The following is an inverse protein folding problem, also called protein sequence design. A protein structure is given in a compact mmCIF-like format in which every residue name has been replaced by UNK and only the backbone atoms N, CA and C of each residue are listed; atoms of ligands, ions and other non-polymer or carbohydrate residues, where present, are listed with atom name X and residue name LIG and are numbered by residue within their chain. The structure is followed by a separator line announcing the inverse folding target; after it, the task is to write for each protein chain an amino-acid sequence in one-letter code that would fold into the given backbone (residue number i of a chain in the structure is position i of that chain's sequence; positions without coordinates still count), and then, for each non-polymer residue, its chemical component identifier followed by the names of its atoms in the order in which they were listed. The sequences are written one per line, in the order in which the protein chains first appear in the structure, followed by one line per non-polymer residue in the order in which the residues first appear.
data_IF_692035234707
#
_entry.id   IF_692035234707
#
_cell.length_a   1.000
_cell.length_b   1.000
_cell.length_c   1.000
_cell.angle_alpha   90.00
_cell.angle_beta   90.00
_cell.angle_gamma   90.00
#
_symmetry.space_group_name_H-M   'P 1'
#
loop_
_entity.id
_entity.type
_entity.pdbx_description
1 polymer ?
#
# COMPACT_ATOMS: atom_id res chain seq x y z
N UNK A 1 -67.97 -47.09 33.05
CA UNK A 1 -67.35 -47.79 34.45
C UNK A 1 -66.12 -48.51 33.91
N UNK A 2 -65.10 -48.75 34.42
CA UNK A 2 -64.33 -47.98 35.67
C UNK A 2 -62.71 -48.31 36.07
N UNK A 3 -61.73 -47.51 36.08
CA UNK A 3 -60.75 -47.55 36.66
C UNK A 3 -59.72 -49.01 36.40
N UNK A 4 -58.19 -48.95 36.72
CA UNK A 4 -57.33 -47.76 37.13
C UNK A 4 -55.39 -48.41 36.84
N UNK A 5 -55.18 -47.56 37.31
CA UNK A 5 -53.33 -47.18 37.00
C UNK A 5 -53.13 -48.72 36.91
N UNK A 6 -51.66 -48.80 36.08
CA UNK A 6 -50.34 -47.77 35.71
C UNK A 6 -49.01 -48.49 35.65
N UNK A 7 -47.86 -48.19 35.13
CA UNK A 7 -47.54 -47.19 35.44
C UNK A 7 -45.77 -47.04 34.07
N UNK A 8 -45.11 -46.21 34.72
CA UNK A 8 -43.59 -45.40 34.07
C UNK A 8 -43.42 -46.89 33.31
N UNK A 9 -42.49 -46.16 32.01
CA UNK A 9 -41.06 -45.46 31.91
C UNK A 9 -41.19 -44.83 30.10
N UNK A 10 -40.75 -43.78 30.77
CA UNK A 10 -39.73 -42.53 29.50
C UNK A 10 -38.37 -43.18 29.46
N UNK A 11 -37.54 -42.44 28.23
CA UNK A 11 -37.29 -41.54 27.47
C UNK A 11 -37.64 -41.57 26.03
N UNK A 12 -38.19 -40.67 25.47
CA UNK A 12 -37.09 -39.23 25.09
C UNK A 12 -36.56 -39.89 23.65
N UNK A 13 -37.17 -39.77 22.47
CA UNK A 13 -36.62 -39.88 20.95
C UNK A 13 -35.41 -39.26 20.53
N UNK A 14 -34.73 -39.08 19.59
CA UNK A 14 -33.81 -38.30 18.92
C UNK A 14 -34.32 -38.31 17.58
N UNK A 15 -34.80 -36.98 16.98
CA UNK A 15 -35.08 -36.86 15.75
C UNK A 15 -33.56 -36.05 15.04
N UNK A 16 -32.50 -37.31 14.72
CA UNK A 16 -31.62 -36.85 13.91
C UNK A 16 -31.31 -36.45 12.62
N UNK A 17 -31.70 -35.45 11.58
CA UNK A 17 -31.71 -35.78 10.26
C UNK A 17 -30.16 -35.90 9.53
N UNK A 18 -30.02 -36.93 8.77
CA UNK A 18 -29.31 -36.69 7.56
C UNK A 18 -27.71 -36.85 7.60
N UNK A 19 -27.39 -37.79 8.39
CA UNK A 19 -26.23 -38.17 7.45
C UNK A 19 -26.71 -39.48 6.46
N UNK A 20 -25.79 -39.35 5.31
CA UNK A 20 -26.51 -40.82 4.71
C UNK A 20 -25.54 -42.13 5.46
N UNK A 21 -26.48 -43.17 6.12
CA UNK A 21 -25.85 -43.78 6.95
C UNK A 21 -25.78 -44.56 6.09
N UNK A 22 -24.29 -44.52 5.50
CA UNK A 22 -23.70 -46.03 4.43
C UNK A 22 -23.98 -47.34 5.19
N UNK A 23 -24.81 -48.06 5.27
CA UNK A 23 -24.88 -49.41 5.43
C UNK A 23 -23.73 -50.00 4.67
N UNK A 24 -22.80 -50.53 5.33
CA UNK A 24 -22.23 -51.59 4.54
C UNK A 24 -22.63 -53.38 4.48
N UNK A 25 -23.60 -52.64 3.52
CA UNK A 25 -24.37 -54.15 3.21
C UNK A 25 -23.45 -54.51 1.61
N UNK A 26 -22.58 -55.46 2.42
CA UNK A 26 -21.69 -56.16 1.39
C UNK A 26 -19.82 -55.30 1.12
N UNK A 27 -19.34 -56.19 2.41
CA UNK A 27 -17.86 -55.79 1.94
C UNK A 27 -17.27 -56.48 0.16
N UNK A 28 -17.52 -55.85 -0.62
CA UNK A 28 -16.61 -56.11 -1.28
C UNK A 28 -15.23 -54.98 -1.50
N UNK A 29 -14.07 -55.71 -1.91
CA UNK A 29 -12.42 -55.34 -2.30
C UNK A 29 -12.38 -54.19 -3.24
N UNK A 30 -13.21 -53.73 -3.77
CA UNK A 30 -13.28 -52.20 -4.64
C UNK A 30 -14.31 -51.27 -3.29
N UNK A 31 -14.21 -52.26 -2.91
CA UNK A 31 -15.28 -50.54 -2.32
C UNK A 31 -14.66 -50.14 -0.76
N UNK A 32 -13.88 -51.43 -0.49
CA UNK A 32 -13.01 -51.36 0.63
C UNK A 32 -12.09 -50.02 0.38
N UNK A 33 -11.29 -50.31 -0.61
CA UNK A 33 -10.20 -49.76 -1.70
C UNK A 33 -10.53 -48.15 -1.50
N UNK A 34 -11.61 -48.29 -2.43
CA UNK A 34 -12.25 -46.84 -2.50
C UNK A 34 -12.79 -46.31 -1.26
N UNK A 35 -12.86 -46.46 -0.36
CA UNK A 35 -13.19 -46.03 0.97
C UNK A 35 -11.99 -45.51 1.88
N UNK A 36 -10.92 -46.25 1.32
CA UNK A 36 -9.33 -46.17 1.40
C UNK A 36 -8.90 -45.02 0.94
N UNK A 37 -8.89 -45.29 -0.69
CA UNK A 37 -8.97 -43.80 -1.07
C UNK A 37 -9.27 -42.42 -1.06
N UNK A 38 -10.44 -42.47 -0.67
CA UNK A 38 -11.06 -41.30 0.07
C UNK A 38 -10.62 -41.14 0.72
N UNK A 39 -10.40 -41.71 2.07
CA UNK A 39 -9.46 -41.11 3.20
C UNK A 39 -8.11 -40.90 3.24
N UNK A 40 -7.22 -41.03 1.98
CA UNK A 40 -5.91 -40.92 1.73
C UNK A 40 -5.33 -39.93 1.04
N UNK A 41 -6.50 -39.98 0.21
CA UNK A 41 -6.51 -38.38 -0.87
C UNK A 41 -6.29 -37.32 0.29
N UNK A 42 -7.80 -37.20 1.33
CA UNK A 42 -8.09 -36.02 1.67
C UNK A 42 -8.57 -34.96 0.89
N UNK A 43 -8.23 -33.56 1.13
CA UNK A 43 -8.78 -31.95 0.40
C UNK A 43 -8.70 -32.40 -1.38
N UNK A 44 -7.35 -33.40 -1.88
CA UNK A 44 -7.55 -33.08 -3.09
C UNK A 44 -8.19 -34.07 -3.90
N UNK A 45 -9.24 -35.02 -3.55
CA UNK A 45 -10.34 -35.69 -3.72
C UNK A 45 -11.06 -34.28 -4.74
N UNK A 46 -11.66 -33.55 -4.23
CA UNK A 46 -12.22 -32.60 -4.76
C UNK A 46 -11.55 -31.68 -5.48
N UNK A 47 -10.06 -31.70 -6.20
CA UNK A 47 -9.98 -30.93 -7.34
C UNK A 47 -9.18 -32.08 -8.07
N UNK A 48 -9.67 -33.45 -7.70
CA UNK A 48 -8.66 -34.66 -8.75
C UNK A 48 -10.00 -35.41 -9.46
N UNK A 49 -11.05 -35.63 -8.81
CA UNK A 49 -12.13 -36.16 -9.18
C UNK A 49 -12.90 -35.72 -10.13
N UNK A 50 -12.37 -35.37 -11.44
CA UNK A 50 -13.00 -34.65 -12.96
C UNK A 50 -13.79 -35.78 -13.31
N UNK A 51 -15.28 -35.52 -13.32
CA UNK A 51 -15.60 -35.61 -14.15
C UNK A 51 -15.81 -34.99 -15.74
N UNK A 52 -15.21 -35.22 -16.89
CA UNK A 52 -14.88 -34.60 -18.28
C UNK A 52 -13.91 -33.27 -17.50
N UNK A 53 -12.49 -33.54 -18.83
CA UNK A 53 -11.47 -32.82 -18.66
C UNK A 53 -11.19 -31.98 -19.63
N UNK A 54 -11.17 -30.24 -19.91
CA UNK A 54 -10.42 -30.01 -21.15
C UNK A 54 -8.70 -29.96 -20.64
N UNK A 55 -8.06 -30.61 -22.09
CA UNK A 55 -6.95 -30.73 -21.98
C UNK A 55 -6.14 -29.41 -22.26
N UNK A 56 -5.02 -29.11 -22.08
CA UNK A 56 -4.26 -27.83 -22.17
C UNK A 56 -2.55 -28.43 -21.74
N UNK A 57 -2.40 -27.88 -23.05
CA UNK A 57 -0.80 -27.45 -22.61
C UNK A 57 -0.40 -25.99 -22.08
N UNK A 58 -0.73 -25.76 -21.08
CA UNK A 58 -0.22 -24.94 -20.04
C UNK A 58 0.39 -25.84 -18.90
N UNK A 59 1.47 -25.67 -18.85
CA UNK A 59 2.45 -26.21 -17.63
C UNK A 59 2.24 -25.50 -16.53
N UNK A 60 1.20 -25.66 -15.12
CA UNK A 60 1.26 -24.50 -14.12
C UNK A 60 2.18 -24.34 -13.61
N UNK A 61 2.84 -22.87 -13.10
CA UNK A 61 3.91 -23.03 -13.03
C UNK A 61 3.26 -23.41 -10.92
N UNK A 62 2.45 -22.52 -10.10
CA UNK A 62 2.20 -23.15 -9.10
C UNK A 62 1.97 -24.93 -8.58
N UNK A 63 2.20 -25.27 -7.60
CA UNK A 63 1.63 -25.86 -6.69
C UNK A 63 0.07 -25.84 -6.14
N UNK A 64 -0.61 -27.07 -5.87
CA UNK A 64 -1.90 -27.15 -5.42
C UNK A 64 -1.85 -26.40 -4.09
N UNK A 65 -2.44 -25.26 -3.16
CA UNK A 65 -2.57 -25.18 -1.96
C UNK A 65 -3.12 -25.43 -1.63
N UNK A 66 -3.00 -26.91 -0.93
CA UNK A 66 -4.30 -27.63 0.07
C UNK A 66 -4.52 -26.99 1.16
N UNK A 67 -3.49 -26.03 1.85
CA UNK A 67 -3.24 -25.23 2.84
C UNK A 67 -4.90 -24.51 3.31
N UNK A 68 -5.53 -23.73 2.33
CA UNK A 68 -6.87 -22.95 1.62
C UNK A 68 -7.52 -24.09 1.74
N UNK A 69 -8.04 -25.25 1.22
CA UNK A 69 -8.60 -26.22 0.84
C UNK A 69 -9.21 -26.92 2.20
N UNK A 70 -8.39 -27.34 3.29
CA UNK A 70 -8.01 -27.80 4.87
C UNK A 70 -8.55 -27.10 5.36
N UNK A 71 -8.52 -25.68 5.27
CA UNK A 71 -9.12 -24.97 6.56
C UNK A 71 -10.33 -24.40 5.94
N UNK A 72 -10.60 -24.61 4.92
CA UNK A 72 -12.27 -24.55 4.46
C UNK A 72 -12.86 -25.55 4.60
N UNK A 73 -12.72 -26.79 4.58
CA UNK A 73 -13.26 -28.18 5.00
C UNK A 73 -13.25 -28.27 6.88
N UNK A 74 -12.10 -27.72 7.14
CA UNK A 74 -12.22 -27.74 8.86
C UNK A 74 -13.34 -26.19 8.81
N UNK A 75 -13.65 -25.57 8.53
CA UNK A 75 -14.94 -24.32 8.90
C UNK A 75 -15.61 -25.17 8.63
N UNK A 76 -16.22 -26.04 7.45
CA UNK A 76 -16.83 -26.13 6.97
C UNK A 76 -18.34 -27.81 8.15
N UNK A 77 -16.85 -28.29 8.47
CA UNK A 77 -16.91 -29.25 9.82
C UNK A 77 -17.78 -28.70 11.21
N UNK A 78 -17.66 -27.48 11.19
CA UNK A 78 -18.33 -26.51 12.68
C UNK A 78 -19.87 -26.64 12.40
N UNK A 79 -20.56 -27.20 13.02
CA UNK A 79 -21.85 -26.65 13.56
C UNK A 79 -22.29 -25.38 13.69
N UNK A 80 -22.79 -25.02 12.27
CA UNK A 80 -22.95 -23.12 12.75
C UNK A 80 -24.26 -23.27 11.22
N UNK A 81 -24.93 -22.29 10.73
CA UNK A 81 -26.33 -22.15 9.78
C UNK A 81 -24.86 -21.70 8.34
N UNK A 82 -25.72 -21.99 7.71
CA UNK A 82 -24.89 -21.86 5.80
C UNK A 82 -24.63 -20.29 5.71
N UNK A 83 -25.55 -19.34 6.34
CA UNK A 83 -25.15 -18.07 6.18
C UNK A 83 -23.49 -17.58 6.96
N UNK A 84 -23.63 -17.91 8.35
CA UNK A 84 -22.41 -17.83 9.13
C UNK A 84 -21.09 -18.03 8.46
N UNK A 85 -21.08 -19.90 7.78
CA UNK A 85 -20.21 -20.54 6.97
C UNK A 85 -19.73 -19.84 6.03
N UNK A 86 -20.48 -19.28 5.28
CA UNK A 86 -20.12 -18.19 4.25
C UNK A 86 -19.62 -16.52 4.38
N UNK A 87 -19.71 -16.26 5.21
CA UNK A 87 -19.54 -15.35 5.82
C UNK A 87 -17.56 -15.76 6.49
N UNK A 88 -17.22 -16.75 7.06
CA UNK A 88 -16.10 -17.20 7.39
C UNK A 88 -15.19 -17.97 6.57
N UNK A 89 -16.21 -18.44 5.24
CA UNK A 89 -15.10 -18.95 4.31
C UNK A 89 -14.82 -17.71 3.30
N UNK A 90 -15.11 -16.92 3.01
CA UNK A 90 -15.10 -15.27 2.56
C UNK A 90 -13.84 -15.01 3.38
N UNK A 91 -13.85 -14.87 4.76
CA UNK A 91 -12.80 -14.04 5.32
C UNK A 91 -11.53 -15.10 5.48
N UNK A 92 -11.28 -16.66 5.43
CA UNK A 92 -10.87 -17.50 5.34
C UNK A 92 -10.06 -16.81 3.89
N UNK A 93 -10.65 -16.83 2.66
CA UNK A 93 -10.23 -17.09 1.13
C UNK A 93 -10.01 -15.27 1.05
N UNK A 94 -9.99 -14.06 1.97
CA UNK A 94 -9.71 -13.21 1.62
C UNK A 94 -8.11 -12.67 2.33
N UNK A 95 -8.32 -13.35 3.61
CA UNK A 95 -7.11 -13.20 4.48
C UNK A 95 -5.95 -14.03 3.51
N UNK A 96 -6.25 -15.40 3.18
CA UNK A 96 -5.84 -15.94 2.15
C UNK A 96 -5.08 -15.29 0.95
N UNK A 97 -5.70 -14.71 0.58
CA UNK A 97 -5.08 -13.92 -1.32
C UNK A 97 -4.14 -12.63 -0.85
N UNK A 98 -4.96 -12.02 0.23
CA UNK A 98 -4.29 -10.80 0.85
C UNK A 98 -2.55 -11.47 1.59
N UNK A 99 -2.52 -12.57 1.83
CA UNK A 99 -1.59 -13.11 2.52
C UNK A 99 -0.23 -13.23 1.02
N UNK A 100 -0.99 -14.23 0.33
CA UNK A 100 -0.54 -13.94 -1.30
C UNK A 100 0.05 -13.13 -2.01
N UNK A 101 -1.16 -12.24 -2.30
CA UNK A 101 -0.51 -10.58 -3.23
C UNK A 101 0.67 -9.44 -1.80
N UNK A 102 0.10 -9.35 -0.59
CA UNK A 102 1.31 -8.84 -0.10
C UNK A 102 3.24 -9.71 -0.02
N UNK A 103 2.77 -10.87 0.11
CA UNK A 103 4.55 -11.64 -0.28
C UNK A 103 4.93 -11.37 -1.36
N UNK A 104 3.97 -11.82 -2.51
CA UNK A 104 4.52 -11.63 -4.18
C UNK A 104 5.11 -9.97 -4.37
N UNK A 105 4.16 -9.06 -3.51
CA UNK A 105 4.49 -7.85 -4.51
C UNK A 105 5.55 -7.48 -3.27
N UNK A 106 6.06 -7.67 -2.06
CA UNK A 106 6.76 -7.38 -0.77
C UNK A 106 8.20 -6.62 -1.79
N UNK A 107 8.79 -7.75 -3.30
CA UNK A 107 10.03 -7.29 -3.35
C UNK A 107 9.80 -5.49 -4.12
N UNK A 108 8.90 -5.14 -4.12
CA UNK A 108 8.39 -4.13 -4.74
C UNK A 108 8.51 -2.73 -3.61
N UNK A 109 8.71 -3.22 -2.54
CA UNK A 109 8.63 -2.48 -1.53
C UNK A 109 9.85 -1.28 -1.07
N UNK A 110 11.05 -1.45 -1.76
CA UNK A 110 12.00 -0.89 -2.09
C UNK A 110 11.93 0.67 -2.76
N UNK A 111 10.86 0.09 -3.91
CA UNK A 111 10.78 1.44 -5.51
C UNK A 111 9.84 2.44 -4.43
N UNK A 112 9.31 1.76 -3.48
CA UNK A 112 8.27 3.52 -3.13
C UNK A 112 8.33 3.21 -1.40
N UNK A 113 10.02 3.44 -1.35
CA UNK A 113 10.28 3.84 0.75
C UNK A 113 10.50 5.67 -0.04
N UNK A 114 9.35 6.05 0.76
CA UNK A 114 9.53 7.34 0.96
C UNK A 114 10.48 7.56 2.51
N UNK A 115 11.78 8.87 2.02
CA UNK A 115 12.86 9.09 2.73
C UNK A 115 12.52 10.45 3.74
N UNK A 116 13.19 10.52 4.80
CA UNK A 116 13.17 12.10 5.58
C UNK A 116 14.52 12.68 5.25
N UNK A 117 14.63 14.16 5.82
CA UNK A 117 15.45 14.38 5.46
C UNK A 117 16.70 13.79 6.06
N UNK A 118 18.26 13.28 5.83
CA UNK A 118 19.12 12.99 6.82
C UNK A 118 19.41 13.86 7.66
N UNK A 119 20.00 13.48 9.26
CA UNK A 119 20.52 14.07 9.88
C UNK A 119 21.81 15.09 9.21
N UNK A 120 21.62 16.40 9.63
CA UNK A 120 22.24 16.93 8.80
C UNK A 120 22.66 17.65 7.94
N UNK A 121 21.42 17.17 6.87
CA UNK A 121 21.03 17.77 5.76
C UNK A 121 20.09 18.66 6.28
N UNK A 122 19.95 19.88 4.64
CA UNK A 122 18.91 20.59 5.03
C UNK A 122 17.68 20.33 4.59
N UNK A 123 16.87 20.44 5.20
CA UNK A 123 15.53 20.11 5.49
C UNK A 123 14.48 20.96 4.64
N UNK A 124 15.16 21.95 4.19
CA UNK A 124 14.38 23.02 2.99
C UNK A 124 14.65 22.67 1.43
N UNK A 125 15.57 21.72 1.32
CA UNK A 125 15.65 21.20 0.09
C UNK A 125 14.58 20.55 -0.49
N UNK A 126 14.37 20.48 -1.70
CA UNK A 126 13.74 19.67 -1.95
C UNK A 126 13.79 17.79 -2.19
N UNK A 127 12.74 16.59 -2.06
CA UNK A 127 12.53 15.54 -1.88
C UNK A 127 13.40 15.24 -2.89
N UNK A 128 14.93 14.19 -2.74
CA UNK A 128 15.39 13.54 -3.30
C UNK A 128 14.24 12.42 -4.05
N UNK A 129 14.66 12.04 -5.22
CA UNK A 129 13.33 11.19 -6.21
C UNK A 129 13.61 10.05 -5.69
N UNK A 130 12.41 9.12 -5.42
CA UNK A 130 11.92 7.81 -5.46
C UNK A 130 13.30 6.97 -6.26
N UNK A 131 13.49 5.79 -5.91
CA UNK A 131 14.47 5.37 -6.95
C UNK A 131 13.81 4.66 -7.60
N UNK A 132 14.85 4.64 -9.00
CA UNK A 132 14.19 4.26 -9.94
C UNK A 132 13.87 2.55 -10.53
N UNK A 133 13.24 2.50 -11.32
CA UNK A 133 12.57 1.31 -11.19
C UNK A 133 13.34 0.90 -12.90
N UNK A 134 14.15 -0.59 -12.67
CA UNK A 134 14.33 -1.19 -14.23
C UNK A 134 13.79 -2.67 -13.59
N UNK A 135 13.51 -2.82 -14.95
CA UNK A 135 12.51 -4.19 -14.95
C UNK A 135 13.99 -6.04 -14.63
N UNK A 136 14.17 -5.53 -15.87
CA UNK A 136 15.59 -6.85 -15.68
C UNK A 136 16.83 -6.67 -14.36
N UNK A 137 17.18 -5.72 -14.19
CA UNK A 137 17.68 -5.41 -12.76
C UNK A 137 17.00 -5.84 -11.55
N UNK A 138 15.55 -5.68 -11.74
CA UNK A 138 14.73 -6.04 -10.51
C UNK A 138 14.67 -7.77 -10.43
N UNK A 139 14.50 -8.40 -11.78
CA UNK A 139 14.73 -9.77 -12.00
C UNK A 139 15.77 -9.86 -11.90
N UNK A 140 16.99 -9.86 -12.06
CA UNK A 140 18.22 -10.21 -12.20
C UNK A 140 18.64 -9.83 -10.33
N UNK A 141 18.28 -9.06 -9.49
CA UNK A 141 18.57 -8.77 -8.21
C UNK A 141 17.73 -9.50 -7.11
N UNK A 142 16.54 -10.15 -7.92
CA UNK A 142 15.66 -11.40 -7.40
C UNK A 142 16.39 -12.49 -7.37
N UNK A 143 16.36 -12.71 -8.68
CA UNK A 143 16.97 -13.96 -8.80
C UNK A 143 18.21 -14.58 -8.06
N UNK A 144 19.18 -13.40 -8.44
CA UNK A 144 20.65 -13.29 -6.90
C UNK A 144 20.06 -13.51 -5.78
N UNK A 145 18.66 -12.67 -5.28
CA UNK A 145 18.23 -13.60 -3.98
C UNK A 145 18.07 -14.60 -3.38
N UNK A 146 17.31 -15.39 -5.17
CA UNK A 146 16.28 -17.05 -4.74
C UNK A 146 14.95 -16.51 -4.37
N UNK A 147 13.65 -17.17 -4.46
CA UNK A 147 12.54 -17.19 -4.31
C UNK A 147 12.34 -17.27 -3.04
N UNK A 148 12.67 -17.13 -2.13
CA UNK A 148 12.79 -16.61 -0.78
C UNK A 148 11.59 -18.38 -0.08
N UNK A 149 11.21 -18.08 0.95
CA UNK A 149 10.39 -19.00 2.00
C UNK A 149 9.05 -19.14 1.59
N UNK A 150 8.59 -17.93 0.76
CA UNK A 150 7.02 -17.98 0.79
C UNK A 150 6.39 -18.74 0.02
N UNK A 151 7.64 -18.39 -1.72
CA UNK A 151 7.76 -18.83 -3.22
C UNK A 151 7.66 -20.23 -2.75
N UNK A 152 8.92 -20.69 -2.38
CA UNK A 152 9.65 -22.09 -2.76
C UNK A 152 8.47 -23.01 -1.89
N UNK A 153 7.51 -22.95 -1.19
CA UNK A 153 6.21 -24.16 -0.71
C UNK A 153 5.15 -23.86 -1.25
N UNK A 154 4.95 -22.73 -2.28
CA UNK A 154 3.99 -22.73 -2.99
C UNK A 154 4.06 -22.64 -4.72
N UNK A 155 5.20 -22.73 -4.71
CA UNK A 155 5.62 -22.57 -6.42
C UNK A 155 6.68 -23.72 -6.88
N UNK A 156 6.73 -24.22 -7.97
CA UNK A 156 7.77 -24.87 -8.99
C UNK A 156 9.31 -24.04 -8.59
N UNK A 157 9.97 -24.74 -10.07
CA UNK A 157 11.16 -23.96 -10.24
C UNK A 157 11.02 -22.63 -10.80
N UNK A 158 9.85 -22.65 -11.64
CA UNK A 158 9.83 -21.28 -12.22
C UNK A 158 9.12 -19.93 -12.13
N UNK A 159 9.34 -19.98 -10.60
CA UNK A 159 9.03 -18.66 -10.16
C UNK A 159 9.46 -17.31 -10.38
N UNK A 160 10.35 -17.31 -11.08
CA UNK A 160 11.10 -15.95 -11.59
C UNK A 160 10.16 -15.74 -12.77
N UNK A 161 9.61 -16.69 -13.63
CA UNK A 161 8.62 -16.32 -14.82
C UNK A 161 6.78 -15.64 -14.56
N UNK A 162 6.89 -15.96 -13.08
CA UNK A 162 5.73 -15.25 -12.57
C UNK A 162 5.94 -13.81 -12.14
N UNK A 163 7.26 -13.15 -11.86
CA UNK A 163 8.01 -12.13 -12.30
C UNK A 163 7.76 -11.75 -13.86
N UNK A 164 8.31 -11.99 -14.62
CA UNK A 164 8.45 -11.35 -15.98
C UNK A 164 6.88 -11.43 -16.38
N UNK A 165 5.94 -12.31 -16.16
CA UNK A 165 4.53 -12.25 -16.94
C UNK A 165 3.70 -11.40 -16.19
N UNK A 166 4.72 -10.81 -14.58
CA UNK A 166 3.26 -9.64 -14.11
C UNK A 166 3.87 -8.42 -14.38
N UNK A 167 5.02 -8.36 -14.30
CA UNK A 167 5.64 -6.98 -15.25
C UNK A 167 4.86 -6.54 -16.46
N UNK A 168 4.93 -7.75 -17.38
CA UNK A 168 4.30 -7.50 -18.83
C UNK A 168 2.71 -7.72 -18.64
N UNK A 169 2.08 -7.84 -17.68
CA UNK A 169 0.87 -7.50 -17.55
C UNK A 169 -0.03 -6.38 -17.09
N UNK A 170 -1.43 -6.25 -17.61
CA UNK A 170 -2.00 -4.69 -17.87
C UNK A 170 -2.09 -4.01 -16.61
N UNK A 171 -2.44 -5.03 -15.19
CA UNK A 171 -2.35 -4.84 -14.12
C UNK A 171 -1.21 -3.70 -13.08
N UNK A 172 0.21 -4.42 -14.06
CA UNK A 172 1.68 -3.59 -13.47
C UNK A 172 1.94 -2.40 -13.30
N UNK A 173 1.69 -1.74 -14.40
CA UNK A 173 1.85 -0.28 -14.75
C UNK A 173 1.07 0.56 -13.79
N UNK A 174 -0.29 0.45 -14.09
CA UNK A 174 -1.44 1.32 -13.38
C UNK A 174 -1.35 1.04 -11.75
N UNK A 175 -1.02 -0.22 -11.01
CA UNK A 175 -0.80 -0.39 -9.93
C UNK A 175 0.90 0.41 -9.06
N UNK A 176 1.61 0.23 -9.71
CA UNK A 176 3.12 0.72 -10.10
C UNK A 176 3.04 2.29 -9.58
N UNK A 177 2.20 2.94 -10.60
CA UNK A 177 2.08 4.09 -11.09
C UNK A 177 1.40 4.67 -9.74
N UNK A 178 0.16 4.21 -9.25
CA UNK A 178 -0.80 4.65 -7.45
C UNK A 178 0.02 4.61 -6.63
N UNK A 179 1.32 2.77 -6.44
CA UNK A 179 2.06 3.20 -4.95
C UNK A 179 2.82 3.97 -5.33
N UNK A 180 3.52 4.24 -6.50
CA UNK A 180 4.97 5.20 -6.58
C UNK A 180 3.88 6.46 -5.72
N UNK A 181 2.73 6.91 -6.46
CA UNK A 181 2.41 8.15 -6.58
C UNK A 181 1.96 8.50 -4.73
N UNK A 182 1.65 7.81 -4.20
CA UNK A 182 1.30 7.19 -2.65
C UNK A 182 2.61 7.46 -1.82
N UNK A 183 3.52 7.16 -2.55
CA UNK A 183 5.19 7.22 -1.75
C UNK A 183 5.45 8.36 -1.61
N UNK A 184 5.27 9.07 -2.91
CA UNK A 184 6.17 10.40 -3.20
C UNK A 184 5.02 11.43 -2.51
N UNK A 185 3.84 11.51 -2.45
CA UNK A 185 3.32 11.93 -1.70
C UNK A 185 3.52 12.29 0.33
N UNK A 186 3.73 11.15 0.54
CA UNK A 186 4.01 10.49 1.93
C UNK A 186 5.50 11.34 2.25
N UNK A 187 5.81 11.00 1.42
CA UNK A 187 7.94 12.04 1.39
C UNK A 187 7.43 13.38 1.25
N UNK A 188 6.49 13.85 0.59
CA UNK A 188 6.46 15.27 1.00
C UNK A 188 5.98 15.93 2.07
N UNK A 189 4.72 14.96 2.48
CA UNK A 189 4.38 15.19 4.12
C UNK A 189 5.48 15.13 4.75
N UNK A 190 6.33 14.19 4.81
CA UNK A 190 7.66 13.90 5.61
C UNK A 190 8.44 15.03 5.44
N UNK A 191 8.87 15.55 4.70
CA UNK A 191 9.83 16.86 4.63
C UNK A 191 9.22 18.00 4.88
N UNK A 192 8.05 18.17 4.34
CA UNK A 192 6.92 19.30 5.13
C UNK A 192 7.37 18.91 6.77
N UNK A 193 7.12 18.16 7.56
CA UNK A 193 7.02 17.82 8.77
C UNK A 193 8.59 18.14 9.43
N UNK A 194 9.23 17.94 8.73
CA UNK A 194 10.98 17.88 9.10
C UNK A 194 11.10 19.31 8.99
N UNK A 195 10.63 20.32 7.90
CA UNK A 195 10.83 21.72 7.73
C UNK A 195 10.04 22.14 9.22
N UNK A 196 8.81 22.10 9.36
CA UNK A 196 8.29 22.64 10.40
C UNK A 196 9.14 22.03 11.89
N UNK A 197 9.49 21.26 12.07
CA UNK A 197 10.10 20.80 13.01
C UNK A 197 11.61 21.57 13.51
N UNK A 198 12.16 22.00 12.47
CA UNK A 198 13.11 22.61 12.45
C UNK A 198 13.67 24.18 13.08
N UNK A 199 14.50 24.39 13.95
CA UNK A 199 14.78 24.87 14.60
C UNK A 199 15.85 26.25 13.64
N UNK A 200 15.13 26.92 12.97
CA UNK A 200 16.28 28.13 11.91
C UNK A 200 17.27 28.52 12.77
N UNK A 201 17.67 29.05 13.92
CA UNK A 201 18.76 29.42 14.47
C UNK A 201 19.63 28.94 14.82
N UNK A 202 19.34 27.53 15.25
CA UNK A 202 20.34 25.86 15.40
C UNK A 202 20.54 25.39 14.50
N UNK A 203 19.83 25.78 13.18
CA UNK A 203 20.18 25.78 11.67
C UNK A 203 21.25 26.12 11.06
N UNK A 204 20.76 27.69 10.56
CA UNK A 204 21.72 28.36 9.94
C UNK A 204 22.94 28.73 10.48
N UNK A 205 23.39 28.56 11.92
CA UNK A 205 24.08 28.76 12.82
C UNK A 205 25.52 27.75 12.46
N UNK A 206 25.41 27.12 11.85
CA UNK A 206 26.08 25.62 11.48
C UNK A 206 26.49 25.54 10.10
N UNK A 207 26.32 26.36 9.05
CA UNK A 207 25.82 26.60 7.68
C UNK A 207 26.58 27.79 6.98
N UNK A 208 27.75 27.88 6.34
CA UNK A 208 28.10 29.04 5.50
C UNK A 208 27.64 29.52 4.82
N UNK A 209 27.75 31.53 4.89
CA UNK A 209 26.76 32.20 4.19
C UNK A 209 26.25 31.65 2.49
N UNK A 210 26.54 30.77 1.94
CA UNK A 210 25.91 30.53 0.46
C UNK A 210 25.01 29.53 1.16
N UNK A 211 25.19 28.59 1.77
CA UNK A 211 24.34 27.91 2.44
C UNK A 211 23.18 28.54 3.15
N UNK A 212 23.29 29.61 3.58
CA UNK A 212 22.25 30.27 4.71
C UNK A 212 21.08 31.23 3.09
N UNK A 213 21.74 31.79 2.08
CA UNK A 213 21.33 32.38 0.64
C UNK A 213 20.88 30.87 0.35
N UNK A 214 21.57 29.96 0.02
CA UNK A 214 20.22 28.48 -0.55
C UNK A 214 19.37 28.44 0.19
N UNK A 215 19.18 28.37 1.81
CA UNK A 215 18.16 28.01 2.24
C UNK A 215 17.49 29.29 2.56
N UNK A 216 17.84 30.88 2.35
CA UNK A 216 16.77 31.46 1.92
C UNK A 216 15.75 31.23 0.68
N UNK A 217 16.55 31.26 -0.26
CA UNK A 217 15.80 31.10 -1.30
C UNK A 217 14.36 29.43 -1.98
N UNK A 218 14.99 28.87 -0.68
CA UNK A 218 14.69 27.54 -0.17
C UNK A 218 13.19 27.48 0.80
N UNK A 219 13.32 28.59 1.22
CA UNK A 219 12.25 28.59 2.64
C UNK A 219 11.25 29.49 1.83
N UNK A 220 11.51 30.87 0.96
CA UNK A 220 10.93 31.33 0.44
C UNK A 220 9.72 30.74 -0.99
N UNK A 221 10.57 30.11 -1.90
CA UNK A 221 9.51 28.73 -2.97
C UNK A 221 8.76 27.98 -2.12
N UNK A 222 9.23 27.67 -0.59
CA UNK A 222 8.14 26.63 0.63
C UNK A 222 7.01 27.35 0.88
N UNK A 223 7.28 28.73 1.15
CA UNK A 223 6.13 29.93 1.30
C UNK A 223 4.86 30.16 0.24
N UNK A 224 6.13 30.35 -0.64
CA UNK A 224 4.61 30.58 -1.93
C UNK A 224 3.85 29.25 -2.08
N UNK A 225 4.51 28.10 -2.19
CA UNK A 225 3.82 27.15 -2.06
C UNK A 225 2.79 26.66 -1.20
N UNK A 226 3.39 27.27 -0.02
CA UNK A 226 1.87 27.02 1.23
C UNK A 226 0.63 28.27 0.92
N UNK A 227 1.37 29.64 0.12
CA UNK A 227 0.18 30.53 0.34
C UNK A 227 -0.29 30.37 -0.93
N UNK A 228 -0.32 29.59 -1.85
CA UNK A 228 -1.01 29.45 -3.31
C UNK A 228 -1.47 28.38 -3.00
N UNK A 229 -1.27 27.04 -1.91
CA UNK A 229 -2.28 26.08 -1.59
C UNK A 229 -3.10 26.73 -0.17
N UNK A 230 -2.84 27.43 0.09
CA UNK A 230 -3.35 27.91 1.32
C UNK A 230 -5.03 28.27 1.87
N UNK A 231 -6.01 28.10 0.32
CA UNK A 231 -7.28 28.61 0.67
C UNK A 231 -8.17 27.73 1.16
N UNK A 232 -7.54 27.02 2.13
CA UNK A 232 -9.10 25.59 2.60
C UNK A 232 -8.37 25.40 4.02
N UNK A 233 -7.22 25.01 4.27
CA UNK A 233 -6.73 24.46 5.83
C UNK A 233 -6.10 25.50 6.88
N UNK A 234 -6.81 25.37 8.00
CA UNK A 234 -5.61 25.81 8.80
C UNK A 234 -4.27 25.59 9.17
N UNK A 235 -3.85 24.71 9.18
CA UNK A 235 -2.41 23.53 9.08
C UNK A 235 -1.73 24.59 7.93
N UNK A 236 -2.06 24.93 6.53
CA UNK A 236 -1.35 26.21 6.08
C UNK A 236 -1.41 27.35 6.11
N UNK A 237 -1.97 27.57 7.07
CA UNK A 237 -1.57 28.71 7.76
C UNK A 237 -0.77 28.94 9.02
N UNK A 238 -0.88 27.71 9.43
CA UNK A 238 0.17 27.56 10.64
C UNK A 238 1.31 27.15 10.28
N UNK A 239 2.06 26.58 9.44
CA UNK A 239 2.79 26.40 8.69
C UNK A 239 3.46 27.50 7.58
N UNK A 240 2.56 28.26 6.71
CA UNK A 240 3.16 29.66 6.08
C UNK A 240 3.75 30.74 7.64
N UNK A 241 2.96 30.82 8.93
CA UNK A 241 3.36 31.28 9.87
C UNK A 241 4.89 31.32 10.14
N UNK A 242 5.21 29.78 10.44
CA UNK A 242 6.42 28.83 10.51
C UNK A 242 7.60 29.61 9.50
N UNK A 243 7.57 29.34 8.46
CA UNK A 243 7.92 29.70 6.98
C UNK A 243 8.26 31.11 6.97
N UNK A 244 7.29 32.02 7.18
CA UNK A 244 7.71 33.70 7.45
C UNK A 244 8.41 33.94 8.46
N UNK A 245 8.89 33.27 9.96
CA UNK A 245 9.42 33.18 11.23
C UNK A 245 10.66 32.67 11.11
N UNK A 246 10.92 31.91 10.12
CA UNK A 246 12.15 31.43 9.45
C UNK A 246 12.62 31.93 8.57
N UNK A 247 12.41 32.91 7.77
CA UNK A 247 12.64 33.34 6.59
C UNK A 247 13.13 34.61 7.20
N UNK A 248 12.56 35.79 8.50
CA UNK A 248 12.45 36.89 9.10
C UNK A 248 14.29 36.61 9.70
N UNK A 249 14.03 35.19 10.40
CA UNK A 249 15.60 34.60 10.84
C UNK A 249 16.63 34.32 10.16
N UNK A 250 16.84 33.60 8.71
CA UNK A 250 17.68 33.54 7.93
C UNK A 250 18.23 35.53 6.78
N UNK A 251 16.73 36.22 7.49
CA UNK A 251 17.14 37.70 6.80
C UNK A 251 17.93 38.65 7.99
N UNK A 252 17.56 38.35 9.00
CA UNK A 252 18.72 38.85 10.01
C UNK A 252 20.29 38.81 10.23
N UNK A 253 20.44 37.33 9.43
CA UNK A 253 21.89 37.13 9.53
C UNK A 253 22.00 37.36 8.14
N UNK A 254 21.83 38.06 6.93
CA UNK A 254 22.73 37.83 5.58
C UNK A 254 22.84 39.06 5.69
N UNK A 255 24.08 39.26 4.73
CA UNK A 255 24.42 40.75 4.77
C UNK A 255 23.37 41.52 3.63
N UNK A 256 22.90 42.73 4.37
CA UNK A 256 21.77 43.20 3.64
C UNK A 256 21.94 44.18 2.47
N UNK A 257 22.92 44.62 1.79
CA UNK A 257 23.33 44.58 0.45
C UNK A 257 22.53 43.14 -0.59
N UNK A 258 22.53 41.88 -0.04
CA UNK A 258 22.22 41.14 -0.93
C UNK A 258 21.38 40.97 -1.61
N UNK A 259 19.87 41.54 -0.77
CA UNK A 259 18.79 41.40 -0.88
C UNK A 259 17.80 42.78 -1.09
N UNK A 260 18.49 43.72 -0.87
CA UNK A 260 17.30 45.21 -1.27
C UNK A 260 16.99 45.34 -2.96
N UNK A 261 17.75 44.48 -3.50
CA UNK A 261 17.48 44.56 -5.09
C UNK A 261 16.00 43.85 -5.52
N UNK A 262 15.20 43.23 -4.36
CA UNK A 262 14.09 42.66 -4.92
C UNK A 262 12.71 43.66 -4.20
N UNK A 263 12.10 43.99 -4.47
CA UNK A 263 10.74 44.94 -4.05
C UNK A 263 9.64 43.64 -3.10
N UNK A 264 9.70 42.71 -4.22
CA UNK A 264 8.88 41.57 -4.08
C UNK A 264 9.13 40.86 -2.79
N UNK A 265 10.54 40.95 -2.03
CA UNK A 265 11.31 40.11 -1.23
C UNK A 265 11.14 40.58 -0.11
N UNK A 266 11.03 42.47 0.41
CA UNK A 266 10.88 43.39 0.96
C UNK A 266 9.08 43.35 1.13
N UNK A 267 8.42 43.10 0.26
CA UNK A 267 6.70 42.56 0.71
C UNK A 267 6.33 41.43 1.59
N UNK A 268 7.51 40.05 1.47
CA UNK A 268 6.99 39.15 2.33
C UNK A 268 7.76 38.96 3.47
N UNK A 269 8.61 40.20 3.50
CA UNK A 269 9.42 39.99 5.08
C UNK A 269 8.63 41.85 6.15
N UNK A 270 7.86 42.23 5.29
CA UNK A 270 6.96 43.28 6.02
C UNK A 270 5.54 42.28 6.62
N UNK A 271 5.83 42.54 8.19
CA UNK A 271 4.70 42.71 8.69
C UNK A 271 3.33 43.80 7.87
N UNK A 272 2.31 43.28 7.62
CA UNK A 272 1.38 44.46 7.16
C UNK A 272 1.00 45.05 8.96
N UNK A 273 1.07 46.62 9.12
CA UNK A 273 0.49 47.26 9.99
C UNK A 273 -0.82 47.86 9.65
N UNK A 274 -1.48 47.43 10.10
CA UNK A 274 -3.46 47.70 9.90
C UNK A 274 -2.89 49.11 9.58
N UNK A 275 -3.27 49.40 8.32
CA UNK A 275 -3.53 50.61 7.26
C UNK A 275 -5.11 50.22 6.89
N UNK A 276 -6.12 51.52 6.91
CA UNK A 276 -7.30 51.27 6.79
C UNK A 276 -7.55 52.45 5.77
N UNK A 277 -9.10 52.12 5.24
CA UNK A 277 -8.73 53.30 4.05
C UNK A 277 -8.76 53.48 2.61
N UNK A 278 -9.61 52.92 1.58
CA UNK A 278 -9.67 53.52 0.62
C UNK A 278 -8.36 52.94 -0.69
N UNK A 279 -8.69 53.11 -2.20
CA UNK A 279 -10.19 52.68 -2.71
C UNK A 279 -9.78 51.57 -3.88
N UNK A 280 -10.70 51.10 -4.14
CA UNK A 280 -10.74 50.31 -5.42
C UNK A 280 -10.80 50.46 -6.54
N UNK A 281 -9.65 49.72 -7.42
CA UNK A 281 -10.09 50.24 -8.84
C UNK A 281 -9.39 48.20 -9.72
N UNK A 282 -9.56 48.45 -10.69
CA UNK A 282 -9.84 46.64 -11.26
C UNK A 282 -8.71 45.91 -11.52
N UNK A 283 -8.12 44.94 -10.97
CA UNK A 283 -7.35 43.89 -11.29
C UNK A 283 -7.44 43.20 -12.83
N UNK A 284 -6.68 43.52 -13.77
CA UNK A 284 -6.24 42.71 -14.98
C UNK A 284 -6.07 41.80 -15.05
N UNK A 285 -7.01 40.43 -15.41
CA UNK A 285 -6.26 39.62 -15.54
C UNK A 285 -5.12 39.28 -16.72
N UNK A 286 -3.89 38.93 -16.62
CA UNK A 286 -3.25 38.61 -17.19
C UNK A 286 -2.57 36.80 -16.80
N UNK A 287 -3.21 35.97 -17.78
CA UNK A 287 -3.42 34.60 -17.51
C UNK A 287 -2.03 33.91 -18.32
N UNK A 288 -0.83 33.99 -17.32
CA UNK A 288 0.55 33.26 -17.63
C UNK A 288 0.55 31.66 -17.23
N UNK A 289 0.79 30.99 -18.22
CA UNK A 289 0.67 29.28 -18.78
C UNK A 289 1.90 28.87 -18.37
N UNK A 290 1.54 28.56 -16.95
CA UNK A 290 2.90 27.43 -16.52
C UNK A 290 2.86 26.67 -17.47
N UNK A 291 3.15 26.09 -18.67
CA UNK A 291 3.42 24.60 -19.35
C UNK A 291 5.08 23.94 -18.57
N UNK A 292 4.43 22.42 -18.90
CA UNK A 292 5.71 21.51 -19.01
C UNK A 292 5.87 20.85 -17.47
N UNK A 293 5.19 19.54 -17.30
CA UNK A 293 6.08 18.34 -16.67
C UNK A 293 6.30 17.41 -17.98
N UNK A 294 7.78 17.08 -17.51
CA UNK A 294 8.42 15.85 -18.46
C UNK A 294 7.39 14.58 -18.89
N UNK A 295 6.99 14.83 -19.91
CA UNK A 295 6.51 13.25 -20.83
C UNK A 295 7.23 11.89 -20.39
N UNK A 296 6.65 11.25 -20.13
CA UNK A 296 7.57 10.30 -20.23
C UNK A 296 7.14 9.25 -21.23
N UNK A 297 7.86 8.63 -21.83
CA UNK A 297 7.04 7.96 -23.44
C UNK A 297 7.39 6.42 -22.81
N UNK A 298 6.57 5.48 -23.84
CA UNK A 298 6.53 4.13 -23.31
C UNK A 298 7.53 3.43 -24.22
N UNK A 299 8.83 3.84 -24.82
CA UNK A 299 9.80 3.35 -25.59
C UNK A 299 11.29 2.74 -24.78
N UNK A 300 11.02 3.46 -23.38
CA UNK A 300 12.52 2.97 -22.45
C UNK A 300 12.07 1.80 -21.63
N UNK A 301 12.16 0.45 -22.81
CA UNK A 301 11.26 -0.96 -21.68
C UNK A 301 11.96 -1.52 -23.21
#
# INVERSE_FOLDING_TARGET
MSSRTSISRTPIGQEGFGLPQLALTKFTPSNLLNAVKLRRDGPLCLMTERREAIWSTYAAITKLDTSILNRLIDAGMSPRVEESMSVVNNEILRRHFLELTTNFLAPFGQFFRATTPSKGASPFLDPPPLPYFDGEEFLASLSARGSGKFLLKRMKSNWLDLYRLFLKGHNFLPWFKRKRAIAEQEQLRLWRQARMKTDIRQFISKLSEVKIVDSFNAIERHLLGELQAGSANEDSKADSQKLKGDLLAVFNVLPKELLLMNPQRAALLQETPECKDLPKEPFVQTAVQFSSSPRWHPEDL
#
